data_IF_213323176128
#
_entry.id   IF_213323176128
#
_cell.length_a   1.000
_cell.length_b   1.000
_cell.length_c   1.000
_cell.angle_alpha   90.00
_cell.angle_beta   90.00
_cell.angle_gamma   90.00
#
_symmetry.space_group_name_H-M   'P 1'
#
loop_
_entity.id
_entity.type
_entity.pdbx_description
1 polymer ?
#
# COMPACT_ATOMS: atom_id res chain seq x y z
N UNK A 1 -22.26 -29.99 50.26
CA UNK A 1 -21.18 -31.41 50.77
C UNK A 1 -20.49 -31.67 50.66
N UNK A 2 -19.64 -31.74 51.41
CA UNK A 2 -18.32 -32.61 52.02
C UNK A 2 -17.48 -33.27 51.12
N UNK A 3 -16.06 -33.45 51.30
CA UNK A 3 -14.96 -33.39 52.24
C UNK A 3 -13.88 -34.15 51.48
N UNK A 4 -12.61 -33.20 52.03
CA UNK A 4 -11.55 -34.26 52.20
C UNK A 4 -10.95 -35.28 51.34
N UNK A 5 -9.46 -35.72 51.42
CA UNK A 5 -8.68 -35.43 51.95
C UNK A 5 -7.50 -36.45 51.16
N UNK A 6 -6.48 -36.35 51.01
CA UNK A 6 -5.21 -35.93 51.97
C UNK A 6 -3.92 -36.90 51.37
N UNK A 7 -3.11 -36.39 51.66
CA UNK A 7 -1.52 -36.90 52.21
C UNK A 7 -0.82 -38.10 50.91
N UNK A 8 0.42 -38.62 50.71
CA UNK A 8 1.69 -37.77 51.21
C UNK A 8 3.14 -38.11 50.01
N UNK A 9 3.56 -37.25 49.96
CA UNK A 9 5.02 -37.75 50.71
C UNK A 9 6.18 -38.79 50.26
N UNK A 10 6.98 -38.43 50.28
CA UNK A 10 8.56 -38.80 50.01
C UNK A 10 9.43 -38.83 48.74
N UNK A 11 10.34 -37.75 48.94
CA UNK A 11 11.98 -38.08 49.58
C UNK A 11 13.00 -38.96 48.56
N UNK A 12 13.61 -38.01 47.60
CA UNK A 12 14.72 -39.28 47.68
C UNK A 12 15.81 -38.73 46.56
N UNK A 13 17.04 -37.03 47.29
CA UNK A 13 17.95 -37.01 46.83
C UNK A 13 19.43 -38.26 47.07
N UNK A 14 20.53 -37.97 46.56
CA UNK A 14 21.67 -37.60 46.51
C UNK A 14 22.50 -37.78 44.74
N UNK A 15 22.76 -36.02 45.34
CA UNK A 15 24.54 -35.93 45.45
C UNK A 15 25.14 -36.87 44.31
N UNK A 16 26.40 -35.75 43.45
CA UNK A 16 27.66 -35.75 43.17
C UNK A 16 28.32 -36.72 42.05
N UNK A 17 29.08 -36.08 41.10
CA UNK A 17 30.05 -35.48 40.84
C UNK A 17 30.70 -35.00 39.62
N UNK A 18 31.70 -34.11 39.73
CA UNK A 18 32.48 -33.75 38.89
C UNK A 18 32.84 -33.55 37.68
N UNK A 19 33.29 -32.52 37.03
CA UNK A 19 34.57 -31.72 36.38
C UNK A 19 35.10 -32.44 34.98
N UNK A 20 34.90 -31.59 34.40
CA UNK A 20 35.57 -31.56 32.73
C UNK A 20 35.84 -30.42 32.29
N UNK A 21 36.27 -28.62 32.15
CA UNK A 21 36.80 -27.78 31.33
C UNK A 21 38.28 -27.94 30.50
N UNK A 22 38.41 -28.00 29.96
CA UNK A 22 38.00 -26.51 28.74
C UNK A 22 38.11 -26.63 27.34
N UNK A 23 38.16 -25.55 26.67
CA UNK A 23 38.36 -24.81 25.94
C UNK A 23 37.70 -25.41 24.07
N UNK A 24 37.11 -24.60 23.89
CA UNK A 24 36.99 -24.50 21.96
C UNK A 24 36.68 -23.12 21.81
N UNK A 25 37.20 -22.15 21.42
CA UNK A 25 37.14 -21.61 20.18
C UNK A 25 36.03 -20.84 19.55
N UNK A 26 35.35 -19.43 20.56
CA UNK A 26 34.19 -19.29 19.76
C UNK A 26 34.94 -17.86 18.42
N UNK A 27 33.97 -18.71 17.02
CA UNK A 27 34.21 -17.42 16.22
C UNK A 27 32.75 -17.04 16.30
N UNK A 28 33.13 -15.59 16.12
CA UNK A 28 32.25 -14.04 16.10
C UNK A 28 31.06 -14.60 15.24
N UNK A 29 29.84 -14.40 15.96
CA UNK A 29 28.67 -14.62 15.90
C UNK A 29 27.96 -13.58 14.56
N UNK A 30 27.53 -13.76 13.42
CA UNK A 30 26.51 -13.00 12.63
C UNK A 30 25.97 -12.53 13.56
N UNK A 31 25.36 -10.86 13.20
CA UNK A 31 24.28 -10.40 13.92
C UNK A 31 23.06 -10.93 13.67
N UNK A 32 22.50 -11.61 14.80
CA UNK A 32 21.21 -11.77 14.69
C UNK A 32 20.29 -10.20 14.63
N UNK A 33 19.40 -10.42 13.47
CA UNK A 33 18.39 -9.82 13.23
C UNK A 33 17.30 -9.71 14.05
N UNK A 34 17.34 -9.41 15.08
CA UNK A 34 15.89 -9.45 15.34
C UNK A 34 15.00 -9.08 14.92
N UNK A 35 13.92 -9.90 14.71
CA UNK A 35 12.92 -9.13 13.79
C UNK A 35 12.08 -8.67 14.60
N UNK A 36 11.78 -7.63 15.15
CA UNK A 36 10.81 -7.12 15.93
C UNK A 36 9.47 -6.78 14.71
N UNK A 37 8.99 -7.91 15.01
CA UNK A 37 7.91 -8.05 13.72
C UNK A 37 6.55 -6.94 14.96
N UNK A 38 6.48 -6.02 13.76
CA UNK A 38 5.77 -5.47 14.38
C UNK A 38 4.48 -5.51 13.56
N UNK A 39 3.71 -5.55 14.87
CA UNK A 39 1.83 -6.37 14.46
C UNK A 39 1.42 -5.58 12.96
N UNK A 40 1.32 -5.47 12.03
CA UNK A 40 0.53 -5.21 10.48
C UNK A 40 -0.77 -4.49 11.19
N UNK A 41 -0.45 -3.35 10.74
CA UNK A 41 -1.49 -2.51 11.13
C UNK A 41 -2.71 -2.88 10.92
N UNK A 42 -4.06 -3.84 11.07
CA UNK A 42 -5.20 -3.87 10.44
C UNK A 42 -5.33 -3.44 9.40
N UNK A 43 -4.95 -3.97 8.21
CA UNK A 43 -5.64 -3.29 6.55
C UNK A 43 -7.02 -3.48 7.05
N UNK A 44 -7.96 -2.60 6.46
CA UNK A 44 -9.58 -3.05 6.60
C UNK A 44 -9.96 -3.64 5.04
N UNK A 45 -9.67 -5.08 5.53
CA UNK A 45 -10.73 -6.07 3.94
C UNK A 45 -11.66 -5.73 3.73
N UNK A 46 -11.67 -5.31 2.26
CA UNK A 46 -13.06 -4.57 1.70
C UNK A 46 -12.95 -4.91 0.32
N UNK A 47 -14.08 -5.21 -0.28
CA UNK A 47 -14.07 -5.78 -1.79
C UNK A 47 -14.28 -4.13 -2.30
N UNK A 48 -13.55 -4.00 -3.38
CA UNK A 48 -13.99 -2.66 -4.17
C UNK A 48 -14.47 -3.61 -5.31
N UNK A 49 -15.83 -3.01 -5.63
CA UNK A 49 -16.80 -2.92 -6.65
C UNK A 49 -17.10 -2.24 -7.71
N UNK A 50 -17.26 -2.04 -8.50
CA UNK A 50 -17.55 -1.16 -9.86
C UNK A 50 -18.66 -1.94 -10.86
N UNK A 51 -19.67 -1.34 -10.81
CA UNK A 51 -21.09 -1.64 -11.10
C UNK A 51 -21.37 -1.21 -12.47
N UNK A 52 -21.56 -1.51 -13.38
CA UNK A 52 -21.67 -0.95 -14.92
C UNK A 52 -21.44 0.83 -15.27
N UNK A 53 -20.11 0.68 -14.62
CA UNK A 53 -19.60 2.38 -14.70
C UNK A 53 -19.55 2.33 -16.04
N UNK A 54 -19.83 4.00 -16.14
CA UNK A 54 -19.66 4.88 -17.71
C UNK A 54 -18.87 6.53 -17.11
N UNK A 55 -18.26 6.52 -18.01
CA UNK A 55 -17.85 8.00 -17.35
C UNK A 55 -18.20 8.97 -18.75
N UNK A 56 -18.72 9.84 -19.15
CA UNK A 56 -18.65 10.72 -20.26
C UNK A 56 -18.35 12.20 -20.31
N UNK A 57 -16.86 13.16 -20.19
CA UNK A 57 -16.56 14.26 -20.22
C UNK A 57 -17.80 14.88 -20.94
N UNK A 58 -17.80 16.47 -20.30
CA UNK A 58 -18.24 17.41 -20.99
C UNK A 58 -20.20 16.73 -21.64
N UNK A 59 -20.67 16.10 -20.95
CA UNK A 59 -21.76 15.67 -20.80
C UNK A 59 -22.90 16.54 -20.77
N UNK A 60 -23.89 16.75 -22.31
CA UNK A 60 -24.99 17.39 -22.70
C UNK A 60 -24.68 18.56 -23.24
N UNK A 61 -22.98 18.53 -23.68
CA UNK A 61 -22.15 19.52 -24.24
C UNK A 61 -21.64 19.27 -25.86
N UNK A 62 -21.58 20.13 -26.96
CA UNK A 62 -20.88 19.51 -27.48
C UNK A 62 -19.83 19.06 -27.79
N UNK A 63 -18.88 19.12 -27.17
CA UNK A 63 -17.88 18.36 -26.40
C UNK A 63 -17.71 17.05 -25.95
N UNK A 64 -19.10 16.59 -25.60
CA UNK A 64 -19.52 15.90 -25.26
C UNK A 64 -18.13 14.32 -25.50
N UNK A 65 -17.47 13.52 -24.84
CA UNK A 65 -16.94 12.70 -24.60
C UNK A 65 -17.13 11.56 -24.37
N UNK A 66 -17.33 10.39 -24.50
CA UNK A 66 -17.32 9.04 -23.58
C UNK A 66 -16.25 8.46 -23.79
N UNK A 67 -15.88 8.19 -22.50
CA UNK A 67 -14.45 7.27 -22.27
C UNK A 67 -14.40 6.32 -21.18
N UNK A 68 -15.48 6.14 -20.43
CA UNK A 68 -15.94 4.42 -20.18
C UNK A 68 -17.05 4.30 -20.55
N UNK A 69 -17.25 3.10 -20.68
CA UNK A 69 -18.51 2.50 -20.89
C UNK A 69 -18.67 1.06 -20.79
N UNK A 70 -19.92 0.75 -19.77
CA UNK A 70 -20.48 -0.34 -19.07
C UNK A 70 -19.36 -1.23 -17.87
N UNK A 71 -18.17 -0.76 -17.10
CA UNK A 71 -17.12 -1.26 -17.01
C UNK A 71 -17.43 -1.46 -15.37
N UNK A 72 -17.59 -3.18 -15.31
CA UNK A 72 -18.07 -4.07 -14.31
C UNK A 72 -16.66 -4.69 -13.76
N UNK A 73 -16.26 -4.79 -12.90
CA UNK A 73 -15.07 -5.14 -11.86
C UNK A 73 -14.91 -5.13 -10.18
N UNK A 74 -14.57 -6.25 -9.58
CA UNK A 74 -14.65 -6.70 -8.65
C UNK A 74 -12.94 -6.89 -8.29
N UNK A 75 -12.77 -6.40 -6.97
CA UNK A 75 -11.23 -6.55 -6.48
C UNK A 75 -11.48 -7.05 -5.06
N UNK A 76 -11.16 -8.13 -5.01
CA UNK A 76 -11.47 -8.80 -3.07
C UNK A 76 -10.34 -8.70 -2.41
N UNK A 77 -10.53 -8.61 -1.03
CA UNK A 77 -9.54 -8.36 0.12
C UNK A 77 -8.17 -9.30 -0.42
N UNK A 78 -7.04 -8.65 -0.63
CA UNK A 78 -5.81 -9.46 -0.65
C UNK A 78 -5.79 -9.83 -1.94
N UNK A 79 -6.76 -9.65 -3.18
CA UNK A 79 -5.88 -9.89 -4.90
C UNK A 79 -5.51 -8.35 -5.33
N UNK A 80 -4.89 -9.31 -6.22
CA UNK A 80 -3.60 -8.37 -7.27
C UNK A 80 -4.96 -8.44 -8.67
N UNK A 81 -4.74 -7.06 -9.30
CA UNK A 81 -5.53 -7.19 -10.30
C UNK A 81 -4.37 -6.08 -11.75
N UNK A 82 -4.11 -6.69 -12.93
CA UNK A 82 -3.67 -5.66 -13.92
C UNK A 82 -4.83 -5.97 -14.54
N UNK A 83 -4.41 -4.53 -15.18
CA UNK A 83 -5.62 -3.80 -16.18
C UNK A 83 -4.45 -3.15 -17.53
N UNK A 84 -4.46 -3.97 -18.66
CA UNK A 84 -3.31 -3.45 -19.83
C UNK A 84 -4.53 -2.26 -20.79
N UNK A 85 -4.21 -1.57 -21.50
CA UNK A 85 -4.77 -1.42 -22.56
C UNK A 85 -3.63 0.23 -23.31
N UNK A 86 -3.96 0.68 -24.18
CA UNK A 86 -3.27 1.63 -24.95
C UNK A 86 -3.63 2.97 -24.54
N UNK A 87 -2.91 3.90 -24.91
CA UNK A 87 -2.77 5.45 -24.94
C UNK A 87 -4.18 5.76 -24.82
N UNK A 88 -5.20 6.22 -24.44
CA UNK A 88 -6.25 7.19 -24.58
C UNK A 88 -7.03 6.10 -24.48
N UNK A 89 -6.92 4.29 -24.35
CA UNK A 89 -8.10 3.67 -23.84
C UNK A 89 -9.22 3.63 -22.59
N UNK A 90 -8.67 5.01 -21.96
CA UNK A 90 -9.32 5.55 -20.58
C UNK A 90 -9.11 4.76 -19.13
N UNK A 91 -7.82 4.06 -19.21
CA UNK A 91 -6.97 4.04 -17.60
C UNK A 91 -7.12 4.85 -16.53
N UNK A 92 -6.41 5.96 -16.67
CA UNK A 92 -6.58 7.18 -16.10
C UNK A 92 -8.04 7.58 -15.49
N UNK A 93 -9.29 7.52 -16.35
CA UNK A 93 -10.31 7.78 -16.26
C UNK A 93 -10.58 6.67 -15.13
N UNK A 94 -10.55 5.77 -15.32
CA UNK A 94 -10.60 4.52 -14.48
C UNK A 94 -9.97 4.61 -13.08
N UNK A 95 -8.92 5.18 -13.01
CA UNK A 95 -8.37 4.94 -11.57
C UNK A 95 -9.20 5.83 -11.07
N UNK A 96 -8.80 7.16 -11.77
CA UNK A 96 -9.83 8.09 -10.98
C UNK A 96 -11.69 8.03 -10.39
N UNK A 97 -12.19 7.00 -11.54
CA UNK A 97 -13.42 6.79 -10.94
C UNK A 97 -13.33 5.85 -9.56
N UNK A 98 -12.20 4.56 -9.63
CA UNK A 98 -11.95 3.91 -8.93
C UNK A 98 -11.83 4.45 -7.37
N UNK A 99 -11.30 5.36 -7.15
CA UNK A 99 -10.61 6.08 -5.93
C UNK A 99 -11.94 7.21 -5.52
N UNK A 100 -12.84 7.30 -6.38
CA UNK A 100 -13.90 8.21 -6.34
C UNK A 100 -13.25 9.69 -6.19
N UNK A 101 -12.17 10.47 -7.13
CA UNK A 101 -11.87 11.45 -7.62
C UNK A 101 -12.53 12.01 -8.25
N UNK A 102 -13.38 10.89 -9.28
CA UNK A 102 -14.02 11.40 -10.36
C UNK A 102 -15.59 10.62 -10.42
N UNK A 103 -16.84 11.02 -10.13
CA UNK A 103 -18.13 10.77 -10.24
C UNK A 103 -18.72 10.15 -11.78
N UNK A 104 -19.06 8.66 -11.25
CA UNK A 104 -19.17 8.72 -12.72
C UNK A 104 -20.62 9.02 -13.42
N UNK A 105 -20.43 9.28 -14.60
CA UNK A 105 -22.19 9.17 -15.27
C UNK A 105 -22.97 8.32 -14.94
N UNK A 106 -22.73 7.04 -14.95
CA UNK A 106 -23.65 6.26 -15.45
C UNK A 106 -22.93 5.20 -14.44
N UNK A 107 -23.42 4.14 -13.45
CA UNK A 107 -23.62 2.81 -13.40
C UNK A 107 -22.84 3.66 -11.27
N UNK A 108 -21.94 2.89 -10.54
CA UNK A 108 -21.74 3.03 -9.22
C UNK A 108 -20.14 2.17 -8.70
N UNK A 109 -19.21 3.17 -7.77
CA UNK A 109 -18.15 2.20 -7.33
C UNK A 109 -18.55 2.27 -5.94
N UNK A 110 -18.71 0.97 -5.24
CA UNK A 110 -18.29 1.13 -3.78
C UNK A 110 -17.06 0.56 -3.09
N UNK A 111 -16.99 0.48 -2.19
CA UNK A 111 -15.77 -0.23 -1.57
C UNK A 111 -16.84 -0.67 -0.02
N UNK A 112 -16.15 -2.21 0.17
CA UNK A 112 -17.42 -2.45 1.65
C UNK A 112 -18.31 -2.45 1.17
N UNK A 113 -19.40 -1.95 0.43
CA UNK A 113 -20.52 -2.04 0.24
C UNK A 113 -20.77 -0.69 0.62
N UNK A 114 -19.96 0.42 0.83
CA UNK A 114 -20.28 2.07 0.86
C UNK A 114 -19.91 2.71 -0.39
N UNK A 115 -20.91 3.70 -0.65
CA UNK A 115 -20.97 4.40 -1.68
C UNK A 115 -19.38 5.18 -2.04
N UNK A 116 -18.32 4.79 -3.12
CA UNK A 116 -17.14 5.32 -3.07
C UNK A 116 -16.67 6.63 -2.31
N UNK A 117 -17.80 7.85 -2.48
CA UNK A 117 -17.50 9.04 -2.14
C UNK A 117 -17.41 9.26 -0.64
N UNK A 118 -18.06 8.28 -0.21
CA UNK A 118 -18.12 8.36 1.17
C UNK A 118 -16.43 7.31 1.47
N UNK A 119 -15.75 7.44 1.44
CA UNK A 119 -14.46 6.20 1.26
C UNK A 119 -13.26 6.93 0.81
N UNK A 120 -13.40 7.85 0.11
CA UNK A 120 -11.92 8.54 -0.17
C UNK A 120 -11.16 8.84 1.21
N UNK A 121 -9.69 8.64 0.32
CA UNK A 121 -8.95 7.95 1.10
C UNK A 121 -8.57 6.69 1.76
N UNK A 122 -9.42 5.62 1.90
CA UNK A 122 -9.57 4.36 1.59
C UNK A 122 -8.81 3.59 0.82
N UNK A 123 -8.85 4.22 -0.38
CA UNK A 123 -8.35 3.41 -1.98
C UNK A 123 -7.09 4.89 -1.90
N UNK A 124 -6.06 4.58 -2.05
CA UNK A 124 -4.70 4.76 -2.76
C UNK A 124 -4.53 4.69 -4.01
N UNK A 125 -3.82 6.14 -4.53
CA UNK A 125 -4.40 6.34 -6.02
C UNK A 125 -2.16 6.75 -6.46
N UNK A 126 -1.37 5.74 -6.71
CA UNK A 126 -0.25 6.07 -7.22
C UNK A 126 -0.53 6.49 -8.67
N UNK A 127 0.87 7.85 -8.99
CA UNK A 127 0.01 8.37 -10.15
C UNK A 127 1.20 8.29 -11.06
N UNK A 128 1.38 8.27 -12.38
CA UNK A 128 2.51 7.97 -13.00
C UNK A 128 3.59 8.73 -12.36
N UNK A 129 3.09 9.72 -12.36
CA UNK A 129 4.41 11.38 -12.19
C UNK A 129 4.78 11.21 -11.17
N UNK A 130 5.56 10.88 -10.22
CA UNK A 130 5.83 10.90 -8.83
C UNK A 130 5.84 12.13 -8.35
N UNK A 131 6.41 13.17 -8.59
CA UNK A 131 6.40 14.76 -8.91
C UNK A 131 4.98 15.45 -8.17
N UNK A 132 4.05 14.97 -9.09
CA UNK A 132 3.25 15.39 -9.31
C UNK A 132 2.52 15.32 -8.02
N UNK A 133 2.66 14.15 -7.33
CA UNK A 133 1.80 13.43 -6.25
C UNK A 133 2.26 14.45 -4.64
N UNK A 134 3.72 14.26 -4.99
CA UNK A 134 4.79 14.91 -3.35
C UNK A 134 4.59 16.43 -3.44
N UNK A 135 3.82 16.66 -2.54
CA UNK A 135 3.44 18.47 -2.23
C UNK A 135 4.15 18.74 -1.19
N UNK A 136 4.90 18.19 -0.07
CA UNK A 136 5.70 19.03 0.73
C UNK A 136 6.95 19.22 0.71
N UNK A 137 7.98 19.80 1.25
CA UNK A 137 9.28 20.64 1.37
C UNK A 137 10.28 18.98 1.52
N UNK A 138 9.56 18.42 2.04
CA UNK A 138 10.88 17.45 3.01
C UNK A 138 9.77 16.02 2.75
N UNK A 139 10.68 14.50 2.34
CA UNK A 139 10.14 13.44 2.77
C UNK A 139 9.77 12.96 3.93
N UNK A 140 9.97 13.79 5.24
CA UNK A 140 9.18 13.37 6.52
C UNK A 140 8.07 14.18 6.58
N UNK A 141 7.87 15.09 6.36
CA UNK A 141 6.89 16.15 5.67
C UNK A 141 5.23 15.28 4.82
N UNK A 142 5.97 14.91 3.75
CA UNK A 142 5.34 14.31 2.86
C UNK A 142 4.53 13.19 3.08
N UNK A 143 5.92 11.89 3.68
CA UNK A 143 4.94 10.98 4.38
C UNK A 143 3.89 11.50 5.52
N UNK A 144 3.80 11.91 6.17
CA UNK A 144 3.41 11.85 7.38
C UNK A 144 1.85 13.08 6.72
N UNK A 145 1.93 13.53 5.87
CA UNK A 145 0.83 14.51 5.40
C UNK A 145 0.03 13.14 4.78
N UNK A 146 0.13 12.21 3.87
CA UNK A 146 -0.24 11.15 3.33
C UNK A 146 -0.36 10.09 4.24
N UNK A 147 0.14 9.95 5.20
CA UNK A 147 -0.74 9.61 6.06
C UNK A 147 -1.59 10.13 7.30
N UNK A 148 -2.02 11.27 6.62
CA UNK A 148 -3.11 12.02 7.09
C UNK A 148 -2.56 12.64 8.57
N UNK A 149 -1.36 13.09 8.74
CA UNK A 149 -0.75 13.69 9.84
C UNK A 149 -0.08 14.76 9.65
N UNK A 150 -0.52 15.77 8.45
CA UNK A 150 -0.50 17.30 7.93
C UNK A 150 -1.09 18.05 8.24
N UNK A 151 -0.88 19.51 8.01
CA UNK A 151 -1.56 20.44 7.89
C UNK A 151 -2.44 20.36 6.85
N UNK A 152 -3.72 21.08 6.63
CA UNK A 152 -3.98 20.75 4.87
C UNK A 152 -3.70 21.61 4.42
N UNK A 153 -3.74 21.19 3.21
CA UNK A 153 -3.37 21.73 1.49
C UNK A 153 -4.66 21.59 0.87
N UNK A 154 -5.47 23.10 1.01
CA UNK A 154 -6.54 22.93 -0.01
C UNK A 154 -7.83 22.03 0.49
N UNK A 155 -8.65 21.96 -0.29
CA UNK A 155 -10.07 21.76 0.88
C UNK A 155 -10.64 20.18 0.50
N UNK A 156 -9.66 19.49 -0.12
CA UNK A 156 -9.81 17.65 -0.18
C UNK A 156 -10.08 17.32 1.27
N UNK A 157 -11.38 16.30 1.38
CA UNK A 157 -11.80 16.00 2.74
C UNK A 157 -10.92 14.45 3.03
N UNK A 158 -9.74 14.46 2.79
CA UNK A 158 -8.73 13.46 3.89
C UNK A 158 -8.99 12.76 4.91
N UNK A 159 -9.13 11.71 5.36
CA UNK A 159 -9.36 11.43 6.99
C UNK A 159 -8.37 11.76 7.53
N UNK A 160 -8.48 12.58 8.40
CA UNK A 160 -7.48 13.03 9.10
C UNK A 160 -7.43 12.49 10.56
N UNK A 161 -6.23 11.68 10.63
CA UNK A 161 -5.73 11.78 11.75
C UNK A 161 -5.12 12.56 12.94
N UNK A 162 -5.46 12.42 14.40
CA UNK A 162 -5.23 13.82 15.25
C UNK A 162 -3.67 14.37 15.30
N UNK A 163 -3.34 14.98 15.98
CA UNK A 163 -2.07 15.40 16.15
C UNK A 163 -1.08 13.95 16.96
N UNK A 164 -0.21 13.65 16.37
CA UNK A 164 0.75 13.13 16.60
C UNK A 164 2.13 13.42 17.75
N UNK A 165 2.81 12.88 18.65
CA UNK A 165 3.61 13.01 19.17
C UNK A 165 5.10 13.22 18.25
N UNK A 166 6.25 13.92 18.43
CA UNK A 166 6.99 13.91 16.99
C UNK A 166 7.66 12.24 17.26
N UNK A 167 8.03 11.23 18.19
CA UNK A 167 8.35 10.10 18.37
C UNK A 167 7.47 9.18 17.59
N UNK A 168 5.90 9.37 17.51
CA UNK A 168 5.42 8.15 16.43
C UNK A 168 5.59 9.09 15.04
N UNK A 169 5.71 10.19 15.28
CA UNK A 169 5.85 10.65 13.50
C UNK A 169 7.13 10.38 13.15
N UNK A 170 8.19 10.39 13.82
CA UNK A 170 9.41 9.64 13.29
C UNK A 170 9.59 8.14 12.94
N UNK A 171 8.70 7.58 14.18
CA UNK A 171 8.06 6.02 13.96
C UNK A 171 7.29 6.03 12.63
N UNK A 172 6.53 6.10 12.24
CA UNK A 172 5.84 6.28 11.04
C UNK A 172 6.58 6.31 9.62
N UNK A 173 7.35 7.14 9.83
CA UNK A 173 8.54 7.51 8.81
C UNK A 173 9.55 6.88 8.68
N UNK A 174 10.07 5.96 9.59
CA UNK A 174 10.98 5.13 9.97
C UNK A 174 10.48 3.59 8.57
N UNK A 175 9.31 3.02 9.45
CA UNK A 175 8.69 2.15 8.92
C UNK A 175 8.26 2.29 7.12
N UNK A 176 7.78 3.31 7.39
CA UNK A 176 7.65 3.61 5.95
C UNK A 176 8.86 3.23 4.95
N UNK A 177 9.65 4.12 5.29
CA UNK A 177 10.64 4.28 4.77
C UNK A 177 11.50 3.01 4.06
N UNK A 178 11.59 2.56 5.57
CA UNK A 178 12.15 0.70 5.55
C UNK A 178 11.31 0.24 4.48
N UNK A 179 10.05 0.24 4.62
CA UNK A 179 9.09 -0.49 3.63
C UNK A 179 9.73 -0.64 2.24
N UNK A 180 9.70 0.14 1.46
CA UNK A 180 10.62 0.64 0.41
C UNK A 180 12.13 0.85 -0.03
N UNK A 181 13.07 0.13 0.84
CA UNK A 181 14.25 0.48 0.77
C UNK A 181 14.87 1.88 0.71
N UNK A 182 13.67 2.94 1.35
CA UNK A 182 14.75 4.54 1.39
C UNK A 182 15.93 4.40 2.45
N UNK A 183 16.85 4.95 2.29
CA UNK A 183 18.08 5.53 3.43
C UNK A 183 17.22 6.43 4.55
N UNK A 184 17.30 5.95 5.90
CA UNK A 184 16.44 6.83 6.68
C UNK A 184 17.23 8.29 6.43
N UNK A 185 18.60 8.51 6.47
CA UNK A 185 19.31 10.00 6.17
C UNK A 185 18.36 10.82 4.96
N UNK A 186 17.41 10.02 4.04
CA UNK A 186 17.06 11.15 3.97
C UNK A 186 15.83 11.66 4.04
N UNK A 187 15.31 11.56 5.04
CA UNK A 187 13.76 11.71 5.81
C UNK A 187 13.86 13.02 5.70
N UNK A 188 14.68 14.13 6.43
CA UNK A 188 14.95 15.08 6.09
C UNK A 188 15.31 16.10 4.96
N UNK A 189 16.06 15.18 3.68
CA UNK A 189 15.96 15.87 2.87
C UNK A 189 14.64 16.52 1.91
N UNK A 190 15.10 17.30 1.13
CA UNK A 190 14.14 18.02 0.50
C UNK A 190 13.57 17.20 -0.90
N UNK A 191 12.30 17.22 -1.17
CA UNK A 191 11.69 16.23 -2.30
C UNK A 191 12.51 16.80 -3.66
N UNK A 192 12.77 18.28 -4.03
CA UNK A 192 13.30 18.57 -4.99
C UNK A 192 15.17 18.10 -5.44
N UNK A 193 15.75 17.27 -4.16
CA UNK A 193 17.38 16.84 -4.47
C UNK A 193 17.07 15.64 -4.48
N UNK A 194 15.80 14.84 -4.36
CA UNK A 194 15.68 13.28 -4.88
C UNK A 194 15.88 13.00 -6.30
N UNK A 195 16.87 11.70 -6.43
CA UNK A 195 16.20 10.97 -8.01
C UNK A 195 14.67 10.69 -8.07
N UNK A 196 14.68 10.54 -9.52
CA UNK A 196 13.67 10.38 -10.17
C UNK A 196 12.67 8.62 -9.12
N UNK A 197 13.99 8.01 -9.19
CA UNK A 197 13.89 6.64 -8.30
C UNK A 197 13.48 6.68 -7.07
N UNK A 198 13.90 7.96 -6.05
CA UNK A 198 13.80 8.17 -4.76
C UNK A 198 12.25 9.05 -4.42
N UNK A 199 12.16 10.01 -5.19
CA UNK A 199 10.60 10.39 -5.75
C UNK A 199 9.16 9.05 -5.15
N UNK A 200 9.64 8.58 -6.42
CA UNK A 200 8.52 7.27 -6.46
C UNK A 200 8.34 6.59 -4.83
N UNK A 201 9.56 5.99 -4.70
CA UNK A 201 9.47 5.47 -3.71
C UNK A 201 8.94 6.59 -2.17
N UNK A 202 9.35 7.31 -2.56
CA UNK A 202 9.08 8.54 -1.18
C UNK A 202 7.50 8.74 -1.54
N UNK A 203 6.81 8.32 -2.90
CA UNK A 203 5.55 8.57 -2.93
C UNK A 203 4.41 7.16 -2.53
N UNK A 204 5.35 5.98 -2.65
CA UNK A 204 4.59 4.95 -2.47
C UNK A 204 4.90 5.03 -0.95
N UNK A 205 5.96 5.12 -0.12
CA UNK A 205 5.66 4.79 1.55
C UNK A 205 4.69 6.11 1.94
N UNK A 206 4.85 7.35 1.28
CA UNK A 206 3.48 7.71 1.69
C UNK A 206 1.65 7.09 1.72
N UNK A 207 1.83 6.22 0.23
CA UNK A 207 0.46 6.36 0.04
C UNK A 207 0.16 4.79 1.29
N UNK A 208 1.55 3.67 1.20
CA UNK A 208 1.50 2.61 2.27
C UNK A 208 1.57 2.96 3.68
N UNK A 209 1.59 4.26 4.13
CA UNK A 209 1.47 4.63 5.49
C UNK A 209 0.29 5.54 6.02
N UNK A 210 -0.30 5.32 4.70
CA UNK A 210 -1.59 5.88 4.81
C UNK A 210 -3.09 4.62 5.85
N UNK A 211 -2.11 3.20 5.22
CA UNK A 211 -2.98 2.29 5.72
C UNK A 211 -4.09 1.57 4.70
N UNK A 212 -4.15 1.98 3.29
CA UNK A 212 -5.07 1.70 2.35
C UNK A 212 -5.56 0.39 2.35
N UNK A 213 -7.08 0.48 2.47
CA UNK A 213 -7.83 -0.83 1.77
C UNK A 213 -7.25 -1.14 0.38
N UNK A 214 -7.39 -0.21 -0.49
CA UNK A 214 -7.20 -0.62 -1.71
C UNK A 214 -5.74 0.15 -2.14
N UNK A 215 -5.12 -0.10 -3.24
CA UNK A 215 -3.73 0.41 -3.61
C UNK A 215 -3.86 0.49 -5.02
N UNK A 216 -4.07 1.60 -6.24
CA UNK A 216 -4.22 1.36 -7.41
C UNK A 216 -2.82 2.39 -7.81
N UNK A 217 -2.29 1.50 -9.04
CA UNK A 217 -0.86 2.21 -9.41
C UNK A 217 -1.15 2.44 -10.88
N UNK A 218 -0.73 3.33 -11.37
CA UNK A 218 -0.80 3.95 -12.71
C UNK A 218 0.20 3.56 -13.24
N UNK A 219 0.99 2.53 -14.12
CA UNK A 219 2.68 2.99 -14.67
C UNK A 219 3.36 2.62 -13.43
N UNK A 220 3.48 1.72 -12.72
CA UNK A 220 4.07 1.96 -11.57
C UNK A 220 5.99 1.32 -11.91
N UNK A 221 5.97 0.79 -12.73
CA UNK A 221 7.29 0.53 -13.66
C UNK A 221 8.06 1.30 -14.33
N UNK A 222 7.44 2.16 -14.85
CA UNK A 222 8.10 3.09 -15.97
C UNK A 222 9.09 3.85 -15.48
N UNK A 223 10.30 3.41 -16.31
CA UNK A 223 11.52 4.12 -15.55
C UNK A 223 12.33 3.76 -14.60
N UNK A 224 11.88 2.46 -13.65
CA UNK A 224 12.33 1.32 -12.66
C UNK A 224 13.87 1.10 -13.49
N UNK A 225 14.71 1.12 -12.92
CA UNK A 225 15.87 0.01 -13.51
C UNK A 225 15.35 -1.32 -13.03
N UNK A 226 15.85 -3.02 -12.81
CA UNK A 226 15.83 -4.35 -12.93
C UNK A 226 15.43 -4.26 -11.05
N UNK A 227 16.77 -3.81 -10.16
CA UNK A 227 16.40 -4.35 -8.86
C UNK A 227 15.49 -3.16 -8.20
N UNK A 228 15.29 -2.06 -8.75
CA UNK A 228 14.00 -1.23 -7.52
C UNK A 228 12.63 -1.88 -8.78
N UNK A 229 12.41 -2.50 -9.67
CA UNK A 229 11.36 -3.37 -10.06
C UNK A 229 11.19 -4.22 -8.97
N UNK A 230 12.35 -5.35 -8.58
CA UNK A 230 11.73 -6.65 -8.07
C UNK A 230 11.34 -6.10 -6.37
N UNK A 231 12.15 -5.19 -5.86
CA UNK A 231 12.02 -4.79 -4.48
C UNK A 231 10.83 -4.25 -4.49
N UNK A 232 10.07 -3.06 -5.44
CA UNK A 232 8.67 -2.97 -5.50
C UNK A 232 7.95 -4.09 -5.69
N UNK A 233 7.88 -5.32 -6.52
CA UNK A 233 7.30 -6.31 -6.59
C UNK A 233 7.09 -7.30 -4.94
N UNK A 234 8.30 -6.88 -4.51
CA UNK A 234 8.51 -7.76 -3.03
C UNK A 234 7.73 -7.09 -2.01
N UNK A 235 8.04 -5.77 -1.99
CA UNK A 235 7.26 -5.03 -1.23
C UNK A 235 5.40 -4.82 -1.49
N UNK A 236 5.35 -4.77 -2.73
CA UNK A 236 3.60 -5.31 -3.00
C UNK A 236 2.92 -6.47 -2.56
N UNK A 237 3.76 -7.53 -3.05
CA UNK A 237 3.55 -8.69 -2.85
C UNK A 237 3.31 -9.16 -1.31
N UNK A 238 4.18 -8.81 -0.38
CA UNK A 238 4.01 -8.67 0.78
C UNK A 238 3.07 -8.32 1.27
N UNK A 239 2.34 -6.65 1.21
CA UNK A 239 1.50 -6.37 1.25
C UNK A 239 -0.11 -6.65 0.92
N UNK A 240 0.23 -6.98 -0.12
CA UNK A 240 -0.91 -8.13 -0.43
C UNK A 240 -1.26 -9.33 0.17
N UNK A 241 -0.10 -10.21 0.55
CA UNK A 241 -0.50 -11.27 1.46
C UNK A 241 -0.90 -10.47 3.09
N UNK A 242 -0.76 -9.33 3.74
CA UNK A 242 -0.97 -9.02 4.58
C UNK A 242 -2.61 -8.23 4.26
N UNK A 243 -3.11 -8.44 3.08
CA UNK A 243 -4.85 -7.72 2.84
C UNK A 243 -4.85 -6.89 1.80
N UNK A 244 -3.89 -6.27 1.66
CA UNK A 244 -4.10 -5.37 0.93
C UNK A 244 -4.43 -5.37 -0.98
N UNK A 245 -5.66 -4.54 -1.23
CA UNK A 245 -5.97 -5.00 -2.82
C UNK A 245 -5.19 -4.48 -3.46
N UNK A 246 -4.84 -4.73 -4.43
CA UNK A 246 -3.85 -4.17 -5.79
C UNK A 246 -4.37 -4.05 -6.98
N UNK A 247 -4.33 -2.65 -7.54
CA UNK A 247 -5.07 -2.54 -9.18
C UNK A 247 -4.21 -1.91 -9.82
N UNK A 248 -3.18 -2.34 -10.58
CA UNK A 248 -1.90 -1.98 -11.88
C UNK A 248 -2.53 -1.79 -12.77
N UNK A 249 -2.53 -0.70 -13.13
CA UNK A 249 -3.11 0.06 -14.30
C UNK A 249 -2.00 -0.14 -15.41
N UNK A 250 -1.51 -0.67 -16.41
CA UNK A 250 -0.02 -0.33 -17.02
C UNK A 250 -0.03 -0.86 -18.60
N UNK A 251 0.24 -0.47 -19.44
CA UNK A 251 0.59 -0.52 -20.62
C UNK A 251 1.11 -1.91 -21.19
N UNK A 252 2.17 -2.10 -20.09
CA UNK A 252 3.39 -3.30 -20.70
C UNK A 252 2.53 -4.59 -19.28
N UNK A 253 2.83 -5.47 -19.62
CA UNK A 253 2.97 -6.42 -18.30
C UNK A 253 4.24 -6.98 -17.22
N UNK A 254 5.41 -6.36 -17.75
CA UNK A 254 6.69 -6.12 -17.62
C UNK A 254 6.75 -6.57 -15.62
N UNK A 255 7.00 -8.03 -15.38
CA UNK A 255 7.35 -8.50 -14.50
C UNK A 255 6.01 -8.54 -13.65
N UNK A 256 5.16 -8.04 -13.60
CA UNK A 256 3.20 -8.16 -13.23
C UNK A 256 2.84 -9.49 -13.22
N UNK A 257 3.00 -9.94 -13.84
CA UNK A 257 2.22 -11.66 -13.93
C UNK A 257 2.90 -12.23 -12.32
N UNK A 258 3.84 -12.26 -11.94
CA UNK A 258 3.78 -12.94 -10.88
C UNK A 258 3.19 -12.44 -9.58
N UNK A 259 3.06 -10.93 -9.53
CA UNK A 259 1.98 -9.91 -8.44
C UNK A 259 0.71 -10.35 -8.92
N UNK A 260 -0.28 -10.42 -9.88
CA UNK A 260 -1.53 -10.41 -10.42
C UNK A 260 -2.12 -11.77 -10.93
N UNK A 261 -3.17 -11.53 -9.79
CA UNK A 261 -4.10 -12.83 -9.62
C UNK A 261 -4.50 -13.11 -11.38
N UNK A 262 -5.36 -11.76 -11.39
CA UNK A 262 -6.36 -11.34 -12.10
C UNK A 262 -5.39 -10.34 -13.46
N UNK A 263 -6.50 -10.46 -14.81
CA UNK A 263 -5.90 -9.31 -15.97
C UNK A 263 -6.99 -9.14 -16.37
N UNK A 264 -7.28 -7.83 -16.79
CA UNK A 264 -8.07 -7.32 -17.72
C UNK A 264 -7.67 -6.35 -19.21
N UNK A 265 -8.16 -6.34 -19.76
CA UNK A 265 -7.80 -5.30 -20.60
C UNK A 265 -8.84 -4.29 -21.22
N UNK A 266 -8.77 -2.94 -21.49
CA UNK A 266 -9.15 -2.03 -21.63
C UNK A 266 -9.33 -1.17 -22.76
N UNK A 267 -9.84 -1.54 -23.62
CA UNK A 267 -9.91 -0.90 -25.24
C UNK A 267 -11.08 -0.23 -25.56
N UNK A 268 -11.32 0.83 -25.96
CA UNK A 268 -12.16 2.07 -26.69
C UNK A 268 -13.18 1.86 -25.35
N UNK A 269 -12.44 2.42 -23.81
CA UNK A 269 -13.40 2.71 -23.20
C UNK A 269 -13.96 0.78 -21.92
N UNK A 270 -14.16 0.42 -22.91
CA UNK A 270 -14.87 -0.94 -22.25
C UNK A 270 -13.50 -2.34 -21.57
N UNK A 271 -13.91 -2.62 -20.70
CA UNK A 271 -13.00 -3.26 -19.90
C UNK A 271 -13.21 -5.29 -20.79
N UNK A 272 -12.60 -6.40 -20.65
CA UNK A 272 -12.50 -7.52 -21.40
C UNK A 272 -11.84 -8.13 -20.75
#
# INVERSE_FOLDING_TARGET
GRILSDRRAGEGAPLIDEAGDPSASAAPGAPTVSSVACAPALIKAAHLWADRVAHTYDLGTPWEKPVLRDISLILDPGQAMLITGDNGSGKTTLSRVLTGLLVPTWGRVTLGGRPMERCVGDVALSMQFARLQLQRPSVRSDILAAAGHGPRIGTGSVHRKGAISREEGDRIVAEAMELVGLDPALATRGIDDLSGGQMRRVALAGLLASHPSVLILDEPMAGLDAASRDLLISVLDERRRAGLSILVISHDLEGMDSLCDTHGHLAEGVLS
#
